data_IF_440762850527
#
_entry.id   IF_440762850527
#
_cell.length_a   1.000
_cell.length_b   1.000
_cell.length_c   1.000
_cell.angle_alpha   90.00
_cell.angle_beta   90.00
_cell.angle_gamma   90.00
#
_symmetry.space_group_name_H-M   'P 1'
#
loop_
_entity.id
_entity.type
_entity.pdbx_description
1 polymer ?
#
# COMPACT_ATOMS: atom_id res chain seq x y z
N UNK A 1 50.58 -89.26 -35.12
CA UNK A 1 50.18 -87.99 -35.06
C UNK A 1 48.94 -87.43 -34.11
N UNK A 2 49.09 -87.53 -32.99
CA UNK A 2 47.68 -87.40 -32.10
C UNK A 2 48.30 -87.47 -30.63
N UNK A 3 49.26 -87.45 -30.36
CA UNK A 3 50.23 -87.69 -28.76
C UNK A 3 50.85 -86.82 -28.10
N UNK A 4 50.74 -85.64 -28.59
CA UNK A 4 51.90 -84.53 -27.72
C UNK A 4 50.65 -82.96 -27.28
N UNK A 5 49.54 -83.46 -27.07
CA UNK A 5 48.81 -81.84 -26.47
C UNK A 5 47.83 -82.36 -25.58
N UNK A 6 48.70 -83.27 -24.05
CA UNK A 6 48.35 -83.40 -22.97
C UNK A 6 48.95 -82.82 -21.79
N UNK A 7 50.14 -82.48 -22.25
CA UNK A 7 50.79 -81.75 -20.88
C UNK A 7 51.12 -80.59 -21.18
N UNK A 8 49.99 -79.62 -20.68
CA UNK A 8 50.24 -77.91 -20.40
C UNK A 8 49.07 -77.98 -19.94
N UNK A 9 48.62 -78.32 -18.64
CA UNK A 9 47.61 -78.10 -17.61
C UNK A 9 47.39 -78.20 -16.57
N UNK A 10 48.81 -77.80 -15.61
CA UNK A 10 49.12 -77.37 -14.17
C UNK A 10 49.86 -76.87 -13.65
N UNK A 11 49.57 -75.91 -13.76
CA UNK A 11 50.66 -74.60 -12.90
C UNK A 11 50.32 -73.51 -13.23
N UNK A 12 48.84 -72.79 -12.20
CA UNK A 12 48.58 -71.99 -12.12
C UNK A 12 48.99 -71.02 -10.55
N UNK A 13 49.76 -70.13 -10.47
CA UNK A 13 50.53 -69.34 -9.43
C UNK A 13 49.38 -69.35 -8.69
N UNK A 14 49.32 -69.30 -7.27
CA UNK A 14 48.22 -68.96 -6.40
C UNK A 14 49.14 -67.53 -6.12
N UNK A 15 47.78 -66.83 -6.61
CA UNK A 15 48.17 -65.51 -6.23
C UNK A 15 47.61 -65.22 -4.79
N UNK A 16 48.32 -64.45 -4.24
CA UNK A 16 48.49 -64.29 -2.26
C UNK A 16 48.19 -62.95 -2.53
N UNK A 17 46.63 -62.53 -2.72
CA UNK A 17 46.30 -61.28 -2.52
C UNK A 17 46.60 -60.81 -0.85
N UNK A 18 47.83 -60.37 -0.83
CA UNK A 18 47.83 -59.63 0.40
C UNK A 18 46.76 -58.47 0.99
N UNK A 19 46.04 -58.81 1.36
CA UNK A 19 44.60 -57.68 2.18
C UNK A 19 45.51 -56.71 3.22
N UNK A 20 45.97 -55.83 2.80
CA UNK A 20 46.34 -54.38 3.69
C UNK A 20 45.33 -54.47 5.01
N UNK A 21 45.71 -54.76 5.98
CA UNK A 21 44.89 -54.63 7.42
C UNK A 21 44.06 -53.00 7.09
N UNK A 22 42.69 -53.20 7.26
CA UNK A 22 42.56 -51.96 7.04
C UNK A 22 42.42 -50.34 7.82
N UNK A 23 43.05 -49.75 7.50
CA UNK A 23 43.10 -48.42 8.38
C UNK A 23 42.16 -48.06 9.28
N UNK A 24 42.50 -47.86 10.94
CA UNK A 24 41.57 -47.58 11.61
C UNK A 24 40.88 -46.04 11.28
N UNK A 25 39.95 -46.31 10.29
CA UNK A 25 38.81 -45.37 9.74
C UNK A 25 38.06 -44.85 11.31
N UNK A 26 38.36 -44.39 12.34
CA UNK A 26 37.85 -44.14 13.40
C UNK A 26 37.88 -42.52 13.54
N UNK A 27 39.03 -41.97 13.47
CA UNK A 27 39.41 -40.89 13.96
C UNK A 27 39.52 -39.45 13.05
N UNK A 28 39.95 -39.93 12.15
CA UNK A 28 39.70 -38.67 11.11
C UNK A 28 38.45 -38.52 10.32
N UNK A 29 37.77 -39.43 10.62
CA UNK A 29 35.99 -39.41 9.91
C UNK A 29 34.90 -38.27 11.21
N UNK A 30 35.12 -38.15 12.40
CA UNK A 30 34.57 -37.44 13.33
C UNK A 30 35.23 -35.67 13.43
N UNK A 31 36.44 -35.63 12.84
CA UNK A 31 36.81 -34.17 12.98
C UNK A 31 36.51 -33.55 11.44
N UNK A 32 36.23 -34.79 10.36
CA UNK A 32 35.14 -33.81 9.13
C UNK A 32 34.08 -33.92 9.72
N UNK A 33 33.25 -34.64 10.12
CA UNK A 33 31.78 -34.64 11.11
C UNK A 33 31.53 -33.43 11.37
N UNK A 34 32.40 -33.20 12.48
CA UNK A 34 32.56 -31.90 13.55
C UNK A 34 32.76 -30.56 12.67
N UNK A 35 33.38 -30.63 11.71
CA UNK A 35 33.62 -29.35 10.89
C UNK A 35 32.20 -29.34 10.18
N UNK A 36 31.89 -29.94 9.53
CA UNK A 36 30.82 -29.93 8.42
C UNK A 36 29.60 -29.62 9.17
N UNK A 37 28.92 -29.91 10.42
CA UNK A 37 27.90 -29.49 11.41
C UNK A 37 28.44 -28.11 11.63
N UNK A 38 29.62 -27.44 12.39
CA UNK A 38 30.47 -26.25 12.41
C UNK A 38 29.49 -25.70 11.33
N UNK A 39 29.93 -25.40 10.08
CA UNK A 39 29.72 -24.96 9.00
C UNK A 39 28.13 -24.81 8.91
N UNK A 40 27.51 -25.54 8.66
CA UNK A 40 25.98 -25.63 8.57
C UNK A 40 25.13 -24.73 9.34
N UNK A 41 25.79 -25.13 10.93
CA UNK A 41 25.41 -24.17 11.84
C UNK A 41 25.46 -22.50 11.54
N UNK A 42 26.98 -22.22 11.29
CA UNK A 42 27.13 -20.84 10.79
C UNK A 42 26.45 -20.64 9.77
N UNK A 43 26.52 -20.97 8.75
CA UNK A 43 25.50 -21.02 7.40
C UNK A 43 24.26 -20.48 7.43
N UNK A 44 23.63 -21.60 8.87
CA UNK A 44 22.15 -20.97 8.81
C UNK A 44 21.86 -19.94 9.98
N UNK A 45 22.21 -19.57 10.40
CA UNK A 45 23.09 -18.06 11.16
C UNK A 45 23.02 -17.48 10.71
N UNK A 46 23.76 -17.18 9.56
CA UNK A 46 24.01 -16.11 8.65
C UNK A 46 22.77 -15.86 7.67
N UNK A 47 21.96 -16.84 7.26
CA UNK A 47 20.90 -16.97 6.53
C UNK A 47 19.72 -16.38 7.25
N UNK A 48 19.88 -16.47 8.97
CA UNK A 48 18.61 -16.40 9.92
C UNK A 48 18.91 -14.45 9.69
N UNK A 49 19.90 -13.81 9.88
CA UNK A 49 20.20 -12.78 10.19
C UNK A 49 19.98 -12.08 8.81
N UNK A 50 20.01 -12.34 7.48
CA UNK A 50 20.08 -11.39 6.35
C UNK A 50 17.58 -11.77 6.55
N UNK A 51 18.09 -12.97 6.83
CA UNK A 51 16.21 -13.12 6.19
C UNK A 51 15.51 -11.79 7.46
N UNK A 52 16.33 -11.66 8.60
CA UNK A 52 15.56 -10.69 9.23
C UNK A 52 16.09 -9.34 9.07
N UNK A 53 16.93 -8.96 8.82
CA UNK A 53 17.80 -7.77 8.07
C UNK A 53 16.70 -7.34 6.81
N UNK A 54 16.04 -8.38 5.85
CA UNK A 54 15.31 -8.29 4.55
C UNK A 54 13.31 -7.66 5.18
N UNK A 55 13.32 -8.45 6.17
CA UNK A 55 12.01 -8.11 6.60
C UNK A 55 12.08 -6.30 7.37
N UNK A 56 12.54 -6.26 8.07
CA UNK A 56 13.18 -4.97 8.52
C UNK A 56 13.12 -3.77 7.38
N UNK A 57 13.78 -3.69 6.37
CA UNK A 57 14.11 -3.07 5.37
C UNK A 57 12.86 -3.08 4.31
N UNK A 58 12.12 -4.29 4.57
CA UNK A 58 10.92 -4.58 3.56
C UNK A 58 9.80 -3.35 4.32
N UNK A 59 9.59 -3.58 5.58
CA UNK A 59 8.75 -2.64 6.37
C UNK A 59 9.18 -1.41 6.10
N UNK A 60 10.49 -0.83 6.39
CA UNK A 60 10.30 1.00 6.57
C UNK A 60 10.12 1.48 5.11
N UNK A 61 10.34 0.33 4.00
CA UNK A 61 10.36 0.54 2.43
C UNK A 61 8.56 1.01 2.21
N UNK A 62 7.93 0.02 2.80
CA UNK A 62 6.77 0.01 2.72
C UNK A 62 5.97 1.52 3.30
N UNK A 63 6.45 1.54 5.07
CA UNK A 63 6.09 2.65 5.22
C UNK A 63 6.63 4.28 4.52
N UNK A 64 7.61 4.14 3.83
CA UNK A 64 8.06 5.48 3.15
C UNK A 64 7.05 5.06 1.75
N UNK A 65 6.83 4.17 1.21
CA UNK A 65 6.62 3.72 -0.50
C UNK A 65 4.73 4.33 0.21
N UNK A 66 3.83 4.07 0.95
CA UNK A 66 2.84 4.50 1.71
C UNK A 66 2.50 5.85 2.22
N UNK A 67 3.07 6.69 2.63
CA UNK A 67 3.12 7.99 2.81
C UNK A 67 2.99 8.84 1.56
N UNK A 68 4.00 8.03 0.38
CA UNK A 68 4.45 8.73 -1.09
C UNK A 68 2.54 8.47 -1.37
N UNK A 69 2.19 7.18 -1.43
CA UNK A 69 0.44 7.07 -1.75
C UNK A 69 0.09 8.05 -1.44
N UNK A 70 -0.28 8.63 -0.01
CA UNK A 70 -1.40 9.32 0.69
C UNK A 70 -0.79 10.75 -0.06
N UNK A 71 0.48 10.71 -0.52
CA UNK A 71 0.87 11.89 -1.06
C UNK A 71 0.60 11.93 -2.34
N UNK A 72 0.19 11.47 -2.66
CA UNK A 72 -0.50 11.25 -4.90
C UNK A 72 -1.89 11.58 -4.99
N UNK A 73 -2.66 11.94 -3.69
CA UNK A 73 -4.11 11.92 -3.71
C UNK A 73 -4.24 13.85 -3.28
N UNK A 74 -4.72 14.42 -4.59
CA UNK A 74 -4.79 16.07 -4.59
C UNK A 74 -6.30 16.47 -4.61
N UNK A 75 -6.25 17.27 -4.17
CA UNK A 75 -8.02 17.88 -4.38
C UNK A 75 -8.14 19.48 -4.56
N UNK A 76 -9.27 19.90 -5.72
CA UNK A 76 -9.02 21.22 -5.88
C UNK A 76 -10.72 21.70 -6.33
N UNK A 77 -11.34 22.92 -6.55
CA UNK A 77 -12.01 22.92 -6.83
C UNK A 77 -12.81 23.82 -7.94
N UNK A 78 -13.56 23.46 -8.94
CA UNK A 78 -13.83 23.98 -10.08
C UNK A 78 -15.08 24.72 -10.07
N UNK A 79 -15.14 25.65 -10.21
CA UNK A 79 -16.45 25.92 -9.86
C UNK A 79 -16.13 27.82 -9.77
N UNK A 80 -17.19 29.17 -10.44
CA UNK A 80 -16.97 30.32 -11.02
C UNK A 80 -16.68 30.92 -9.24
N UNK A 81 -15.73 31.56 -9.20
CA UNK A 81 -15.37 32.73 -8.17
C UNK A 81 -16.43 33.89 -7.97
N UNK A 82 -17.72 33.66 -7.93
CA UNK A 82 -18.20 35.43 -8.00
C UNK A 82 -19.37 34.54 -7.29
N UNK A 83 -19.22 35.96 -6.16
CA UNK A 83 -20.05 35.44 -5.38
C UNK A 83 -21.52 36.10 -5.34
N UNK A 84 -21.38 36.60 -6.77
CA UNK A 84 -22.34 37.57 -6.40
C UNK A 84 -23.49 36.86 -7.66
N UNK A 85 -23.93 36.49 -8.85
CA UNK A 85 -24.16 36.30 -9.65
C UNK A 85 -24.67 34.92 -10.18
N UNK A 86 -25.48 33.78 -9.13
CA UNK A 86 -26.23 33.07 -10.31
C UNK A 86 -26.24 31.42 -9.38
N UNK A 87 -26.90 30.51 -9.79
CA UNK A 87 -26.49 28.88 -9.05
C UNK A 87 -25.36 27.91 -9.59
N UNK A 88 -23.83 28.58 -9.60
CA UNK A 88 -22.45 28.33 -10.33
C UNK A 88 -22.65 26.87 -9.06
N UNK A 89 -22.69 25.31 -9.55
CA UNK A 89 -22.84 24.40 -9.36
C UNK A 89 -20.95 24.10 -8.56
N UNK A 90 -20.83 24.62 -7.63
CA UNK A 90 -18.97 24.03 -7.32
C UNK A 90 -18.84 22.84 -7.41
N UNK A 91 -17.39 22.16 -7.89
CA UNK A 91 -17.64 20.92 -8.50
C UNK A 91 -16.16 21.15 -7.62
N UNK A 92 -16.27 19.77 -6.56
CA UNK A 92 -14.52 19.21 -6.10
C UNK A 92 -14.45 17.87 -6.75
N UNK A 93 -13.28 18.93 -7.27
CA UNK A 93 -12.12 17.46 -8.07
C UNK A 93 -11.42 16.73 -6.99
N UNK A 94 -11.26 15.35 -7.30
CA UNK A 94 -10.69 14.85 -6.36
C UNK A 94 -10.33 13.83 -7.47
N UNK A 95 -8.28 13.81 -7.29
CA UNK A 95 -7.26 12.88 -8.04
C UNK A 95 -7.07 12.38 -7.11
N UNK A 96 -7.09 10.62 -8.09
CA UNK A 96 -5.97 9.77 -7.24
C UNK A 96 -5.15 9.34 -8.11
N UNK A 97 -3.79 9.86 -8.00
CA UNK A 97 -2.41 9.50 -9.20
C UNK A 97 -1.93 8.00 -8.39
N UNK A 98 -2.33 7.33 -7.86
CA UNK A 98 -1.81 5.88 -7.41
C UNK A 98 -2.15 4.71 -8.16
N UNK A 99 -2.10 3.60 -8.26
CA UNK A 99 -2.07 2.73 -8.64
C UNK A 99 -3.29 1.50 -7.95
N UNK A 100 -3.16 1.85 -6.52
CA UNK A 100 -4.77 1.35 -5.72
C UNK A 100 -5.56 2.62 -5.67
N UNK A 101 -6.74 1.75 -5.59
CA UNK A 101 -8.02 3.08 -4.94
C UNK A 101 -8.10 3.71 -3.64
N UNK A 102 -8.76 4.68 -3.92
CA UNK A 102 -8.70 5.31 -2.36
C UNK A 102 -10.22 5.21 -2.25
N UNK A 103 -10.37 5.31 -0.52
CA UNK A 103 -12.02 4.78 -0.31
C UNK A 103 -12.06 5.76 1.06
N UNK A 104 -13.41 5.82 1.19
CA UNK A 104 -14.20 5.96 2.62
C UNK A 104 -13.91 7.71 2.18
N UNK A 105 -13.97 8.42 1.46
CA UNK A 105 -13.78 9.54 0.80
C UNK A 105 -14.49 10.26 1.85
N UNK A 106 -14.35 11.76 3.07
CA UNK A 106 -15.24 12.30 3.50
C UNK A 106 -14.68 13.75 3.30
N UNK A 107 -15.63 14.50 3.00
CA UNK A 107 -15.23 15.91 2.24
C UNK A 107 -15.80 16.87 3.40
N UNK A 108 -14.63 17.45 4.05
CA UNK A 108 -15.31 18.28 5.28
C UNK A 108 -15.36 19.86 4.54
N UNK A 109 -16.53 20.17 5.12
CA UNK A 109 -17.27 21.59 4.38
C UNK A 109 -17.43 22.52 5.95
N UNK A 110 -17.31 23.55 5.69
CA UNK A 110 -18.01 24.52 6.05
C UNK A 110 -18.96 25.30 5.41
N UNK A 111 -20.14 25.33 5.98
CA UNK A 111 -21.09 26.31 6.10
C UNK A 111 -21.41 27.51 6.07
N UNK A 112 -21.83 28.41 5.00
CA UNK A 112 -21.67 30.05 5.11
C UNK A 112 -23.53 30.09 4.44
N UNK A 113 -24.04 31.00 5.65
CA UNK A 113 -25.55 31.53 5.41
C UNK A 113 -24.81 32.97 5.28
N UNK A 114 -25.54 33.39 3.94
CA UNK A 114 -25.89 34.96 3.65
C UNK A 114 -27.59 35.30 4.38
N UNK A 115 -27.12 36.00 5.86
CA UNK A 115 -28.42 36.97 6.23
C UNK A 115 -28.75 37.59 6.19
N UNK A 116 -29.46 38.57 6.89
CA UNK A 116 -29.98 40.03 6.27
C UNK A 116 -28.89 41.11 6.68
N UNK A 117 -28.27 40.29 7.64
CA UNK A 117 -27.10 41.30 8.59
C UNK A 117 -25.60 40.80 8.34
N UNK A 118 -25.53 40.03 7.22
CA UNK A 118 -24.19 39.74 6.63
C UNK A 118 -23.73 38.50 6.36
N UNK A 119 -22.89 38.21 5.78
CA UNK A 119 -22.47 36.29 6.02
C UNK A 119 -21.55 36.34 7.47
N UNK A 120 -22.78 34.95 7.81
CA UNK A 120 -22.25 34.73 9.18
C UNK A 120 -21.28 33.53 9.04
N UNK A 121 -20.16 33.17 9.12
CA UNK A 121 -19.65 31.82 9.13
C UNK A 121 -20.20 30.96 10.02
N UNK A 122 -21.14 30.22 9.80
CA UNK A 122 -21.23 28.72 10.57
C UNK A 122 -20.53 28.15 10.79
N UNK A 123 -19.49 28.05 11.88
CA UNK A 123 -18.41 27.55 12.58
C UNK A 123 -18.59 25.82 12.18
N UNK A 124 -19.47 25.70 11.87
CA UNK A 124 -20.18 24.13 11.78
C UNK A 124 -19.11 23.46 10.64
N UNK A 125 -18.53 22.70 11.21
CA UNK A 125 -17.79 21.57 10.09
C UNK A 125 -18.97 20.05 9.93
N UNK A 126 -18.90 20.01 8.76
CA UNK A 126 -19.83 18.93 8.30
C UNK A 126 -19.12 17.91 7.75
N UNK A 127 -19.41 16.48 7.47
CA UNK A 127 -18.58 15.71 6.77
C UNK A 127 -19.81 15.13 5.41
N UNK A 128 -19.20 15.24 4.23
CA UNK A 128 -19.91 14.78 3.25
C UNK A 128 -19.37 13.61 2.42
N UNK A 129 -20.11 12.15 3.02
CA UNK A 129 -19.67 10.96 2.55
C UNK A 129 -19.31 11.12 1.05
N UNK A 130 -18.19 10.87 0.51
CA UNK A 130 -18.05 10.32 -1.24
C UNK A 130 -18.15 9.03 -1.73
N UNK A 131 -17.73 9.08 -2.98
CA UNK A 131 -17.57 7.39 -3.38
C UNK A 131 -16.48 7.17 -3.40
N UNK A 132 -15.67 6.26 -2.91
CA UNK A 132 -14.50 5.29 -3.82
C UNK A 132 -13.85 6.67 -4.94
N UNK A 133 -12.52 6.64 -4.81
CA UNK A 133 -11.81 6.83 -5.99
C UNK A 133 -11.01 6.18 -6.96
N UNK A 134 -11.46 6.12 -8.23
CA UNK A 134 -10.87 5.04 -8.55
C UNK A 134 -8.77 5.06 -8.51
N UNK A 135 -8.17 4.11 -9.04
CA UNK A 135 -6.79 4.57 -9.68
C UNK A 135 -6.93 5.23 -10.63
N UNK A 136 -5.74 5.93 -10.80
CA UNK A 136 -5.60 7.06 -11.53
C UNK A 136 -6.56 8.11 -12.69
N UNK A 137 -7.48 8.26 -11.21
CA UNK A 137 -8.49 9.02 -11.98
C UNK A 137 -8.92 10.05 -11.38
N UNK A 138 -9.57 11.32 -11.97
CA UNK A 138 -10.05 12.52 -11.80
C UNK A 138 -11.37 12.11 -11.48
N UNK A 139 -12.11 12.21 -10.18
CA UNK A 139 -13.23 12.46 -9.85
C UNK A 139 -13.89 13.30 -10.11
N UNK A 140 -15.26 13.78 -10.24
CA UNK A 140 -15.99 15.13 -10.49
C UNK A 140 -17.07 15.16 -9.46
N UNK A 141 -17.33 15.73 -8.93
CA UNK A 141 -17.77 15.49 -7.01
C UNK A 141 -18.60 17.15 -7.34
N UNK A 142 -19.85 16.99 -8.11
CA UNK A 142 -21.00 18.38 -7.69
C UNK A 142 -21.17 18.40 -5.95
N UNK A 143 -20.98 19.82 -5.65
CA UNK A 143 -21.45 19.83 -4.55
C UNK A 143 -22.73 21.36 -4.92
N UNK A 144 -23.51 20.99 -4.49
CA UNK A 144 -24.94 21.38 -4.69
C UNK A 144 -25.36 22.36 -3.27
N UNK A 145 -25.42 23.45 -3.39
CA UNK A 145 -26.27 24.49 -2.68
C UNK A 145 -27.86 23.57 -1.74
N UNK A 146 -27.51 24.02 -0.77
CA UNK A 146 -29.01 23.57 0.69
C UNK A 146 -29.90 24.90 -0.12
N UNK A 147 -30.44 24.88 -0.88
CA UNK A 147 -31.05 26.40 -1.07
C UNK A 147 -30.57 27.57 -1.34
N UNK A 148 -31.19 28.73 -1.60
CA UNK A 148 -30.71 29.66 -2.24
C UNK A 148 -29.80 30.69 -1.52
N UNK A 149 -29.39 30.56 -0.36
CA UNK A 149 -28.56 31.32 0.37
C UNK A 149 -27.58 30.90 1.21
N UNK A 150 -27.47 29.26 1.18
CA UNK A 150 -26.48 28.59 1.95
C UNK A 150 -25.62 27.83 0.51
N UNK A 151 -24.13 28.27 1.06
CA UNK A 151 -22.82 27.65 0.70
C UNK A 151 -22.00 27.18 1.11
N UNK A 152 -21.41 26.13 0.02
CA UNK A 152 -20.96 24.85 0.97
C UNK A 152 -19.32 25.20 0.55
N UNK A 153 -18.07 25.41 1.44
CA UNK A 153 -16.66 25.53 1.28
C UNK A 153 -15.82 24.91 1.32
N UNK A 154 -15.64 23.19 0.99
CA UNK A 154 -14.50 22.51 1.34
C UNK A 154 -13.45 23.19 1.88
N UNK A 155 -12.97 22.28 2.78
CA UNK A 155 -11.35 22.34 3.68
C UNK A 155 -10.83 21.69 4.28
N UNK A 156 -11.38 20.61 3.90
CA UNK A 156 -10.40 19.29 3.47
C UNK A 156 -10.90 17.99 3.09
N UNK A 157 -10.79 17.24 2.98
CA UNK A 157 -10.81 15.62 1.95
C UNK A 157 -9.79 14.75 3.26
N UNK A 158 -10.55 13.70 3.47
CA UNK A 158 -10.52 12.76 4.94
C UNK A 158 -10.97 11.34 3.94
N UNK A 159 -9.48 10.35 3.72
CA UNK A 159 -9.94 9.08 2.96
C UNK A 159 -9.19 8.14 3.46
N UNK A 160 -9.14 6.77 3.18
CA UNK A 160 -8.54 5.60 3.64
C UNK A 160 -7.96 4.80 2.39
N UNK A 161 -6.45 5.05 3.21
CA UNK A 161 -5.52 4.40 1.76
C UNK A 161 -5.91 2.86 1.66
N UNK A 162 -5.02 2.25 0.35
CA UNK A 162 -4.98 0.27 0.02
C UNK A 162 -5.35 -0.52 1.78
N UNK A 163 -4.57 0.24 2.91
CA UNK A 163 -4.17 -0.39 3.65
C UNK A 163 -5.18 -0.05 5.03
N UNK A 164 -6.27 0.48 4.94
CA UNK A 164 -6.85 0.97 5.73
C UNK A 164 -6.78 2.18 6.76
N UNK A 165 -5.91 2.99 6.91
CA UNK A 165 -4.92 4.41 7.26
C UNK A 165 -5.93 5.30 6.93
N UNK A 166 -6.43 5.74 7.93
CA UNK A 166 -7.30 7.32 7.78
C UNK A 166 -5.98 8.88 7.18
N UNK A 167 -6.32 9.31 6.75
CA UNK A 167 -5.82 10.41 5.79
C UNK A 167 -6.32 11.58 6.20
N UNK A 168 -6.18 13.00 6.33
CA UNK A 168 -6.76 14.46 6.48
C UNK A 168 -5.76 14.70 5.14
N UNK A 169 -6.45 15.87 4.07
CA UNK A 169 -5.39 16.41 3.44
C UNK A 169 -6.31 17.87 3.39
N UNK A 170 -5.80 18.97 3.63
CA UNK A 170 -6.82 20.18 4.04
C UNK A 170 -6.61 21.09 2.76
N UNK A 171 -6.70 21.90 2.74
CA UNK A 171 -7.39 23.59 1.53
C UNK A 171 -5.87 23.84 1.07
N UNK A 172 -4.69 23.92 2.29
CA UNK A 172 -3.66 24.02 1.84
C UNK A 172 -2.67 22.96 1.08
N UNK A 173 -3.07 21.86 1.21
CA UNK A 173 -2.74 21.00 0.42
C UNK A 173 -1.69 19.74 1.35
N UNK A 174 -2.19 20.70 2.95
CA UNK A 174 -1.01 19.19 4.18
C UNK A 174 -1.56 18.46 4.24
N UNK A 175 -0.95 17.43 4.53
CA UNK A 175 -1.18 15.84 4.77
C UNK A 175 -0.95 15.99 5.99
N UNK A 176 -2.03 15.27 7.04
CA UNK A 176 -2.03 14.98 8.29
C UNK A 176 -2.40 12.97 8.35
N UNK A 177 -1.61 12.21 9.00
CA UNK A 177 -2.58 10.93 9.41
C UNK A 177 -3.42 11.26 10.70
N UNK A 178 -4.34 10.69 10.63
CA UNK A 178 -5.79 10.97 11.50
C UNK A 178 -6.37 9.23 11.43
N UNK A 179 -7.08 9.08 12.62
CA UNK A 179 -8.28 8.22 12.40
C UNK A 179 -8.85 7.58 10.98
N UNK A 180 -9.30 6.44 10.98
CA UNK A 180 -10.27 6.27 9.78
C UNK A 180 -11.34 7.02 9.90
N UNK A 181 -11.99 7.98 9.16
CA UNK A 181 -12.79 8.36 8.94
C UNK A 181 -13.88 7.03 9.50
N UNK A 182 -14.57 7.57 10.65
CA UNK A 182 -15.99 6.51 11.01
C UNK A 182 -17.32 7.17 9.53
N UNK A 183 -18.02 5.68 9.45
CA UNK A 183 -19.02 5.90 7.97
C UNK A 183 -19.79 6.56 8.85
N UNK A 184 -20.11 7.14 9.62
CA UNK A 184 -20.68 8.04 10.98
C UNK A 184 -20.12 9.44 11.07
N UNK A 185 -18.92 9.86 10.52
CA UNK A 185 -18.47 11.31 10.54
C UNK A 185 -19.76 12.32 10.73
N UNK A 186 -20.10 12.23 11.86
CA UNK A 186 -21.06 12.96 12.00
C UNK A 186 -20.02 14.05 12.68
N UNK A 187 -19.35 15.26 12.00
CA UNK A 187 -19.00 16.19 13.04
C UNK A 187 -20.10 16.98 13.78
N UNK A 188 -19.52 17.01 15.30
CA UNK A 188 -20.72 17.38 16.16
C UNK A 188 -21.99 18.66 15.67
N UNK A 189 -22.08 18.63 15.00
CA UNK A 189 -23.67 19.53 14.77
C UNK A 189 -24.96 18.62 14.37
N UNK A 190 -25.73 18.98 13.76
CA UNK A 190 -27.08 18.33 13.61
C UNK A 190 -27.05 17.03 12.43
N UNK A 191 -26.52 16.28 12.51
CA UNK A 191 -26.71 14.77 11.52
C UNK A 191 -27.30 14.98 9.87
N UNK A 192 -26.65 15.22 9.24
CA UNK A 192 -26.90 15.57 7.53
C UNK A 192 -26.43 14.16 6.98
N UNK A 193 -26.92 12.83 7.46
CA UNK A 193 -26.54 12.00 7.18
C UNK A 193 -27.62 11.50 5.41
N UNK A 194 -28.24 12.57 5.50
CA UNK A 194 -29.24 12.33 4.08
C UNK A 194 -28.82 13.51 3.56
N UNK A 195 -27.66 14.29 2.86
CA UNK A 195 -27.62 14.93 1.47
C UNK A 195 -27.30 14.36 0.43
N UNK A 196 -28.08 13.87 0.14
CA UNK A 196 -28.00 13.26 -1.89
C UNK A 196 -26.40 12.39 -2.18
N UNK A 197 -26.36 10.96 -2.11
CA UNK A 197 -25.23 10.27 -2.22
C UNK A 197 -24.61 10.96 -3.76
N UNK A 198 -23.50 10.92 -4.00
CA UNK A 198 -22.60 12.06 -4.86
C UNK A 198 -22.46 11.07 -5.73
N UNK A 199 -23.44 10.77 -7.04
CA UNK A 199 -23.06 10.81 -8.23
C UNK A 199 -21.81 11.10 -8.81
N UNK A 200 -21.01 10.47 -9.45
CA UNK A 200 -19.65 10.77 -9.90
C UNK A 200 -20.35 11.51 -10.99
N UNK A 201 -20.02 12.72 -11.40
CA UNK A 201 -20.79 13.40 -12.88
C UNK A 201 -19.61 13.04 -13.63
N UNK A 202 -18.84 12.54 -13.81
CA UNK A 202 -18.14 12.03 -14.57
C UNK A 202 -16.64 11.40 -14.32
N UNK A 203 -15.36 10.68 -15.01
CA UNK A 203 -14.01 10.49 -14.86
C UNK A 203 -13.43 10.42 -15.75
N UNK A 204 -12.23 11.31 -15.47
CA UNK A 204 -11.04 11.62 -16.53
C UNK A 204 -9.91 10.94 -16.15
N UNK A 205 -9.04 10.81 -16.65
CA UNK A 205 -7.72 10.26 -16.89
C UNK A 205 -6.60 11.21 -16.13
N UNK A 206 -6.22 10.30 -14.46
CA UNK A 206 -5.34 11.60 -14.16
C UNK A 206 -4.40 11.59 -15.21
N UNK A 207 -3.25 12.70 -15.17
CA UNK A 207 -2.25 13.30 -15.95
C UNK A 207 -1.16 12.75 -14.56
N UNK A 208 -0.48 12.18 -15.15
CA UNK A 208 0.97 11.81 -14.56
C UNK A 208 1.01 10.20 -13.64
N UNK A 209 0.20 9.39 -14.24
CA UNK A 209 0.20 8.26 -13.83
C UNK A 209 1.56 7.21 -14.32
N UNK A 210 1.98 7.92 -15.01
CA UNK A 210 3.45 6.67 -15.70
C UNK A 210 4.42 6.78 -14.93
N UNK A 211 4.70 6.77 -13.99
CA UNK A 211 5.80 7.03 -12.98
C UNK A 211 5.65 5.87 -11.59
N UNK A 212 4.87 4.79 -11.58
CA UNK A 212 4.73 4.30 -10.82
C UNK A 212 5.61 2.95 -10.56
#
# INVERSE_FOLDING_TARGET
MADKLQKARAQRPAITVHMAPPEPAGERSRWVEWLSLTIAVAAMAVAGMTYLDQRDVNSITEARNERRYADRVAWWTEGSSTILHGPNETVLMLQNRTPTPVRGVVIEISLITAGESGVKPTSERSGISGPDVPPCKILRVPLRTRGDDTFFIPRAVHFVDSEGRGWRRDDNGALSAEDPPDASFTADGPVFTKIWGFVAAGESPAEDCTDA
#
